data_IF_763773839613
#
_entry.id   IF_763773839613
#
_cell.length_a   1.000
_cell.length_b   1.000
_cell.length_c   1.000
_cell.angle_alpha   90.00
_cell.angle_beta   90.00
_cell.angle_gamma   90.00
#
_symmetry.space_group_name_H-M   'P 1'
#
loop_
_entity.id
_entity.type
_entity.pdbx_description
1 polymer ?
#
# COMPACT_ATOMS: atom_id res chain seq x y z
N UNK A 1 35.67 30.46 -17.76
CA UNK A 1 36.35 29.33 -16.91
C UNK A 1 35.59 28.00 -17.07
N UNK A 2 35.53 27.43 -17.63
CA UNK A 2 35.17 25.69 -17.26
C UNK A 2 35.67 25.22 -16.42
N UNK A 3 35.02 24.70 -15.17
CA UNK A 3 35.25 23.32 -14.33
C UNK A 3 34.49 22.86 -14.11
N UNK A 4 34.01 21.55 -14.84
CA UNK A 4 34.26 20.32 -14.40
C UNK A 4 33.68 19.92 -13.07
N UNK A 5 32.79 19.38 -13.58
CA UNK A 5 32.27 18.02 -12.25
C UNK A 5 32.66 16.29 -12.84
N UNK A 6 33.50 16.16 -12.11
CA UNK A 6 33.96 14.57 -12.43
C UNK A 6 33.16 13.39 -11.99
N UNK A 7 31.72 12.78 -12.59
CA UNK A 7 30.74 11.89 -12.15
C UNK A 7 31.86 10.12 -11.69
N UNK A 8 32.51 9.73 -10.53
CA UNK A 8 33.20 8.80 -10.17
C UNK A 8 32.17 7.50 -10.97
N UNK A 9 32.32 7.03 -12.26
CA UNK A 9 31.76 5.60 -12.12
C UNK A 9 32.50 4.72 -11.57
N UNK A 10 31.62 3.98 -10.50
CA UNK A 10 32.01 2.94 -9.36
C UNK A 10 31.85 1.46 -10.48
N UNK A 11 32.41 1.11 -11.31
CA UNK A 11 32.91 -0.16 -12.04
C UNK A 11 31.87 -1.57 -10.86
N UNK A 12 30.95 -1.96 -11.75
CA UNK A 12 30.83 -3.57 -11.18
C UNK A 12 31.69 -4.64 -10.82
N UNK A 13 31.63 -4.95 -9.47
CA UNK A 13 33.23 -6.36 -9.30
C UNK A 13 32.77 -7.11 -9.45
N UNK A 14 33.36 -7.41 -10.62
CA UNK A 14 33.16 -9.08 -11.54
C UNK A 14 33.17 -10.43 -10.19
N UNK A 15 32.21 -10.92 -10.28
CA UNK A 15 32.57 -12.20 -8.98
C UNK A 15 33.08 -13.26 -9.76
N UNK A 16 34.68 -13.52 -9.34
CA UNK A 16 35.27 -14.74 -9.97
C UNK A 16 34.55 -15.79 -9.16
N UNK A 17 34.05 -17.34 -10.06
CA UNK A 17 33.72 -18.17 -9.51
C UNK A 17 35.05 -19.69 -9.05
N UNK A 18 35.14 -19.40 -7.76
CA UNK A 18 36.14 -20.34 -7.41
C UNK A 18 35.82 -21.67 -7.68
N UNK A 19 36.53 -22.52 -8.53
CA UNK A 19 36.21 -23.87 -8.50
C UNK A 19 37.79 -25.02 -7.22
N UNK A 20 36.95 -24.89 -6.22
CA UNK A 20 37.16 -25.51 -4.98
C UNK A 20 37.97 -27.50 -5.31
N UNK A 21 38.99 -27.62 -5.63
CA UNK A 21 39.51 -28.90 -6.12
C UNK A 21 39.09 -30.17 -4.76
N UNK A 22 38.16 -30.96 -4.85
CA UNK A 22 38.11 -32.20 -3.97
C UNK A 22 39.16 -32.56 -3.74
N UNK A 23 39.67 -32.91 -2.39
CA UNK A 23 40.56 -33.26 -1.89
C UNK A 23 40.14 -34.92 -1.76
N UNK A 24 40.72 -36.06 -2.18
CA UNK A 24 39.99 -37.17 -1.74
C UNK A 24 40.18 -37.68 -0.43
N UNK A 25 39.60 -37.99 0.48
CA UNK A 25 39.80 -38.77 2.08
C UNK A 25 40.45 -40.20 1.40
N UNK A 26 41.26 -40.93 1.44
CA UNK A 26 42.05 -41.84 1.54
C UNK A 26 42.00 -42.09 3.12
N UNK A 27 40.64 -43.11 3.27
CA UNK A 27 40.59 -44.05 4.34
C UNK A 27 41.40 -44.92 3.92
N UNK A 28 42.28 -45.64 4.75
CA UNK A 28 42.89 -46.82 4.50
C UNK A 28 42.09 -47.95 5.19
N UNK A 29 41.54 -48.85 3.89
CA UNK A 29 41.03 -49.59 4.15
C UNK A 29 41.89 -50.91 4.94
N UNK A 30 42.06 -50.98 6.04
CA UNK A 30 42.20 -52.30 6.78
C UNK A 30 41.32 -53.79 6.54
N UNK A 31 41.98 -54.25 5.40
CA UNK A 31 41.07 -55.24 4.53
C UNK A 31 42.00 -56.76 5.66
N UNK A 32 40.91 -57.21 6.40
CA UNK A 32 40.61 -58.92 6.40
C UNK A 32 41.67 -59.63 7.13
N UNK A 33 40.97 -59.78 8.26
CA UNK A 33 41.28 -61.12 9.52
C UNK A 33 39.23 -62.35 9.52
N UNK A 34 39.64 -62.70 9.02
CA UNK A 34 38.47 -63.86 8.91
C UNK A 34 38.48 -64.72 9.72
N UNK A 35 37.28 -65.13 10.64
CA UNK A 35 37.30 -66.56 11.85
C UNK A 35 35.83 -65.88 12.52
N UNK A 36 34.62 -67.13 12.73
CA UNK A 36 34.12 -68.10 13.84
C UNK A 36 33.31 -66.74 14.11
N UNK A 37 32.03 -66.86 14.24
CA UNK A 37 30.76 -67.36 15.07
C UNK A 37 30.91 -66.90 16.41
N UNK A 38 29.77 -66.63 16.56
CA UNK A 38 28.55 -67.41 17.97
C UNK A 38 27.82 -66.31 17.82
N UNK A 39 26.03 -66.90 17.71
CA UNK A 39 25.40 -66.06 18.39
C UNK A 39 25.07 -65.13 19.40
N UNK A 40 24.16 -64.32 19.09
CA UNK A 40 22.57 -63.83 19.91
C UNK A 40 21.86 -62.73 19.66
N UNK A 41 20.37 -62.68 19.06
CA UNK A 41 19.43 -61.78 19.66
C UNK A 41 19.12 -61.41 18.16
N UNK A 42 18.22 -62.27 17.43
CA UNK A 42 16.94 -62.06 16.44
C UNK A 42 15.62 -61.74 17.56
N UNK A 43 15.11 -60.72 17.00
CA UNK A 43 13.96 -61.17 15.81
C UNK A 43 13.44 -60.15 14.97
N UNK A 44 13.31 -59.79 13.88
CA UNK A 44 12.47 -60.43 13.13
C UNK A 44 11.59 -58.96 12.54
N UNK A 45 11.68 -57.69 12.54
CA UNK A 45 11.49 -56.80 12.19
C UNK A 45 11.74 -56.07 11.00
N UNK A 46 12.91 -56.09 10.76
CA UNK A 46 13.92 -55.57 9.57
C UNK A 46 13.81 -56.14 8.00
N UNK A 47 13.21 -57.77 8.20
CA UNK A 47 13.05 -58.49 7.16
C UNK A 47 11.83 -59.00 6.76
N UNK A 48 10.44 -58.04 7.13
CA UNK A 48 8.90 -58.38 6.71
C UNK A 48 8.90 -57.42 5.39
N UNK A 49 9.62 -56.31 6.24
CA UNK A 49 9.54 -54.95 5.37
C UNK A 49 10.17 -55.04 3.97
N UNK A 50 11.02 -55.83 3.67
CA UNK A 50 11.54 -55.51 2.35
C UNK A 50 10.99 -56.92 1.78
N UNK A 51 10.04 -57.80 1.91
CA UNK A 51 9.38 -58.36 0.91
C UNK A 51 8.40 -57.97 0.16
N UNK A 52 7.36 -57.07 1.26
CA UNK A 52 6.15 -56.17 0.58
C UNK A 52 6.46 -55.13 -0.44
N UNK A 53 7.74 -54.54 -0.29
CA UNK A 53 7.75 -53.70 -1.44
C UNK A 53 8.56 -54.33 -2.57
N UNK A 54 8.37 -55.77 -2.81
CA UNK A 54 8.11 -56.33 -4.44
C UNK A 54 7.11 -56.04 -4.60
N UNK A 55 6.88 -55.46 -5.36
CA UNK A 55 6.57 -55.09 -7.03
C UNK A 55 4.75 -54.57 -7.10
N UNK A 56 4.85 -53.68 -6.47
CA UNK A 56 3.95 -52.19 -7.44
C UNK A 56 4.27 -51.90 -8.58
N UNK A 57 3.62 -52.62 -9.38
CA UNK A 57 4.36 -51.58 -11.02
C UNK A 57 4.16 -49.97 -11.25
N UNK A 58 5.77 -49.91 -10.10
CA UNK A 58 6.26 -48.65 -10.68
C UNK A 58 6.43 -48.31 -11.67
N UNK A 59 6.15 -47.12 -12.30
CA UNK A 59 5.78 -46.93 -13.95
C UNK A 59 7.54 -46.69 -14.42
N UNK A 60 7.81 -47.43 -15.33
CA UNK A 60 9.18 -46.89 -15.99
C UNK A 60 9.57 -46.12 -16.46
N UNK A 61 9.63 -44.95 -15.34
CA UNK A 61 9.86 -43.42 -15.23
C UNK A 61 11.12 -43.22 -16.01
N UNK A 62 11.01 -42.74 -17.23
CA UNK A 62 12.37 -42.17 -17.89
C UNK A 62 13.39 -41.22 -16.92
N UNK A 63 14.51 -42.08 -17.10
CA UNK A 63 15.70 -41.31 -16.35
C UNK A 63 15.58 -39.82 -16.41
N UNK A 64 14.86 -38.93 -16.81
CA UNK A 64 15.22 -37.93 -16.82
C UNK A 64 13.77 -37.51 -16.10
N UNK A 65 12.70 -38.24 -16.07
CA UNK A 65 11.15 -37.94 -15.12
C UNK A 65 11.89 -38.39 -13.90
N UNK A 66 13.27 -39.08 -13.69
CA UNK A 66 13.89 -39.31 -12.09
C UNK A 66 14.48 -38.22 -11.51
N UNK A 67 14.99 -37.87 -12.65
CA UNK A 67 15.93 -36.40 -12.48
C UNK A 67 15.24 -35.45 -12.06
N UNK A 68 14.42 -35.42 -12.69
CA UNK A 68 13.36 -33.93 -12.04
C UNK A 68 12.76 -34.09 -11.06
N UNK A 69 12.30 -35.47 -11.01
CA UNK A 69 11.49 -35.72 -9.31
C UNK A 69 12.69 -35.43 -8.07
N UNK A 70 13.89 -36.02 -8.82
CA UNK A 70 14.67 -35.64 -7.69
C UNK A 70 15.32 -34.48 -6.75
N UNK A 71 15.07 -33.57 -8.15
CA UNK A 71 15.38 -31.86 -7.75
C UNK A 71 14.01 -31.42 -7.23
N UNK A 72 13.15 -31.63 -7.96
CA UNK A 72 11.96 -31.02 -6.96
C UNK A 72 11.80 -31.64 -5.44
N UNK A 73 12.13 -33.17 -4.94
CA UNK A 73 12.16 -33.40 -4.04
C UNK A 73 13.35 -32.58 -3.10
N UNK A 74 14.72 -32.50 -3.37
CA UNK A 74 15.50 -32.29 -3.00
C UNK A 74 15.46 -30.46 -2.86
N UNK A 75 14.56 -29.77 -3.78
CA UNK A 75 14.56 -28.20 -3.51
C UNK A 75 13.40 -28.13 -2.16
N UNK A 76 12.24 -28.89 -2.29
CA UNK A 76 11.21 -28.98 -1.43
C UNK A 76 11.93 -28.66 0.22
N UNK A 77 12.48 -30.47 0.16
CA UNK A 77 13.83 -30.38 1.29
C UNK A 77 14.19 -29.14 1.68
N UNK A 78 14.60 -28.33 1.23
CA UNK A 78 15.30 -27.35 1.69
C UNK A 78 14.45 -26.15 2.00
N UNK A 79 13.14 -26.03 1.39
CA UNK A 79 12.43 -25.27 1.50
C UNK A 79 11.47 -25.09 2.79
N UNK A 80 11.44 -26.67 3.71
CA UNK A 80 10.84 -27.34 4.47
C UNK A 80 11.79 -26.87 6.03
N UNK A 81 13.22 -27.24 5.54
CA UNK A 81 14.35 -26.64 6.28
C UNK A 81 14.46 -25.56 6.27
N UNK A 82 14.18 -24.54 5.98
CA UNK A 82 14.17 -23.26 5.91
C UNK A 82 15.35 -22.39 5.10
N UNK A 83 16.19 -22.88 4.15
CA UNK A 83 17.52 -23.08 3.58
C UNK A 83 16.92 -22.21 2.81
N UNK A 84 15.57 -21.88 2.09
CA UNK A 84 15.75 -21.39 0.58
C UNK A 84 14.73 -20.22 1.21
N UNK A 85 15.87 -19.30 0.97
CA UNK A 85 14.66 -17.74 1.76
C UNK A 85 13.57 -17.58 0.29
N UNK A 86 12.37 -17.66 0.69
CA UNK A 86 11.22 -16.99 -0.26
C UNK A 86 11.92 -15.89 -0.76
N UNK A 87 11.48 -15.38 -1.66
CA UNK A 87 11.79 -13.69 -2.01
C UNK A 87 10.49 -13.17 -1.46
N UNK A 88 10.56 -12.20 -0.41
CA UNK A 88 9.47 -11.82 0.17
C UNK A 88 9.36 -10.93 -0.96
N UNK A 89 7.91 -11.25 -1.54
CA UNK A 89 7.22 -10.78 -2.57
C UNK A 89 6.50 -9.25 -1.15
N UNK A 90 6.97 -8.58 -1.43
CA UNK A 90 6.35 -6.94 -0.79
C UNK A 90 4.72 -7.09 -1.82
N UNK A 91 3.60 -7.34 -0.56
CA UNK A 91 2.53 -6.87 -1.09
C UNK A 91 2.01 -5.88 -0.77
N UNK A 92 1.85 -5.20 -2.32
CA UNK A 92 1.79 -3.72 -2.39
C UNK A 92 0.02 -3.62 -2.28
N UNK A 93 -0.42 -3.87 -0.78
CA UNK A 93 -1.82 -3.59 -0.60
C UNK A 93 -1.80 -2.10 0.05
N UNK A 94 -2.33 -1.21 -0.98
CA UNK A 94 -2.57 0.31 -0.42
C UNK A 94 -3.36 0.44 0.81
N UNK A 95 -2.53 0.61 1.68
CA UNK A 95 -3.09 1.45 2.73
C UNK A 95 -3.88 2.67 2.74
N UNK A 96 -4.90 3.45 2.46
CA UNK A 96 -4.76 4.41 2.45
C UNK A 96 -4.63 5.06 4.33
N UNK A 97 -3.81 5.92 4.22
CA UNK A 97 -3.08 6.46 5.58
C UNK A 97 -4.15 7.57 6.18
N UNK A 98 -5.12 6.70 6.75
CA UNK A 98 -6.41 7.68 7.20
C UNK A 98 -5.59 8.47 8.23
N UNK A 99 -4.31 9.02 8.86
CA UNK A 99 -3.73 9.42 9.96
C UNK A 99 -3.07 10.37 9.76
N UNK A 100 -2.20 10.37 8.40
CA UNK A 100 -1.24 11.22 8.36
C UNK A 100 -1.89 12.23 7.32
N UNK A 101 -3.13 12.65 7.34
CA UNK A 101 -4.25 13.78 6.25
C UNK A 101 -4.55 14.79 7.74
N UNK A 102 -4.80 14.49 8.57
CA UNK A 102 -5.03 15.13 9.84
C UNK A 102 -4.63 16.85 10.56
N UNK A 103 -3.44 16.88 10.22
CA UNK A 103 -3.13 18.13 11.01
C UNK A 103 -2.58 18.86 9.88
N UNK A 104 -1.27 18.25 9.03
CA UNK A 104 -0.97 19.30 7.96
C UNK A 104 -1.82 19.64 6.67
N UNK A 105 -2.69 18.39 6.45
CA UNK A 105 -3.86 18.68 5.08
C UNK A 105 -4.99 19.34 5.50
N UNK A 106 -4.84 19.51 7.03
CA UNK A 106 -6.43 20.14 7.29
C UNK A 106 -6.89 21.19 6.94
N UNK A 107 -5.35 21.93 6.96
CA UNK A 107 -4.53 23.66 6.86
C UNK A 107 -5.05 23.61 5.27
N UNK A 108 -4.50 23.04 4.52
CA UNK A 108 -5.25 22.93 3.02
C UNK A 108 -6.31 22.18 2.55
N UNK A 109 -6.80 21.61 3.51
CA UNK A 109 -8.02 21.23 3.01
C UNK A 109 -9.21 22.26 3.10
N UNK A 110 -9.06 23.15 4.16
CA UNK A 110 -9.64 24.19 4.82
C UNK A 110 -9.28 25.47 3.59
N UNK A 111 -8.32 25.61 2.81
CA UNK A 111 -8.19 27.17 2.09
C UNK A 111 -8.77 26.18 0.51
N UNK A 112 -8.83 25.21 0.23
CA UNK A 112 -9.19 24.48 -0.83
C UNK A 112 -10.75 24.34 -0.94
N UNK A 113 -11.27 24.53 0.76
CA UNK A 113 -12.93 24.71 0.96
C UNK A 113 -13.09 26.24 0.65
N UNK A 114 -12.33 27.16 1.05
CA UNK A 114 -12.36 28.58 1.29
C UNK A 114 -12.35 28.96 -0.29
N UNK A 115 -11.34 28.74 -1.38
CA UNK A 115 -11.62 29.14 -2.32
C UNK A 115 -12.68 28.45 -3.21
N UNK A 116 -12.88 27.60 -3.08
CA UNK A 116 -14.21 26.82 -3.31
C UNK A 116 -15.56 27.20 -3.42
N UNK A 117 -15.83 27.56 -2.09
CA UNK A 117 -16.78 28.48 -1.36
C UNK A 117 -16.82 29.60 -2.59
N UNK A 118 -15.71 30.50 -2.85
CA UNK A 118 -15.90 31.85 -3.05
C UNK A 118 -16.08 32.10 -4.63
N UNK A 119 -15.85 31.05 -5.19
CA UNK A 119 -15.90 30.63 -6.62
C UNK A 119 -17.19 30.50 -6.84
N UNK A 120 -17.94 29.56 -6.13
CA UNK A 120 -19.43 28.94 -6.19
C UNK A 120 -19.95 30.76 -5.64
N UNK A 121 -19.51 31.40 -5.12
CA UNK A 121 -20.73 32.57 -4.57
C UNK A 121 -20.17 33.39 -5.55
N UNK A 122 -19.29 33.65 -6.18
CA UNK A 122 -18.89 34.71 -7.06
C UNK A 122 -19.73 34.50 -8.49
N UNK A 123 -19.68 33.15 -8.98
CA UNK A 123 -20.59 32.26 -9.75
C UNK A 123 -21.92 32.44 -9.97
N UNK A 124 -22.45 32.38 -8.52
CA UNK A 124 -24.24 32.58 -7.96
C UNK A 124 -24.05 33.98 -8.44
N UNK A 125 -23.45 34.76 -7.97
CA UNK A 125 -23.33 36.47 -7.71
C UNK A 125 -24.12 37.17 -9.61
N UNK A 126 -22.76 36.33 -10.25
CA UNK A 126 -22.86 36.35 -11.44
C UNK A 126 -23.92 36.51 -11.98
N UNK A 127 -24.55 35.23 -11.84
CA UNK A 127 -25.72 34.92 -12.44
C UNK A 127 -26.85 35.51 -11.91
N UNK A 128 -26.61 35.52 -10.95
CA UNK A 128 -28.09 36.52 -10.24
C UNK A 128 -28.35 38.08 -11.03
N UNK A 129 -27.45 38.72 -10.34
CA UNK A 129 -26.98 40.09 -10.84
C UNK A 129 -26.30 40.48 -12.28
N UNK A 130 -25.57 39.35 -13.36
CA UNK A 130 -25.39 39.64 -14.54
C UNK A 130 -26.57 40.34 -15.59
N UNK A 131 -27.69 40.44 -15.04
CA UNK A 131 -28.85 40.62 -16.14
C UNK A 131 -29.33 42.57 -15.30
N UNK A 132 -28.64 42.95 -14.63
CA UNK A 132 -28.95 44.22 -14.31
C UNK A 132 -29.96 44.94 -14.72
N UNK A 133 -30.92 44.32 -14.80
CA UNK A 133 -32.51 44.40 -15.53
C UNK A 133 -33.42 45.26 -14.20
N UNK A 134 -33.02 44.20 -13.00
CA UNK A 134 -34.07 43.98 -12.24
C UNK A 134 -33.54 45.42 -11.30
N UNK A 135 -34.29 46.97 -11.58
CA UNK A 135 -34.65 47.62 -10.60
C UNK A 135 -35.23 46.95 -9.44
N UNK A 136 -34.83 45.86 -8.78
CA UNK A 136 -35.51 44.98 -7.58
C UNK A 136 -35.12 45.99 -6.21
N UNK A 137 -35.82 47.03 -6.10
CA UNK A 137 -35.61 48.02 -4.97
C UNK A 137 -35.60 47.41 -3.43
N UNK A 138 -36.26 46.01 -3.19
CA UNK A 138 -36.58 45.21 -2.07
C UNK A 138 -35.39 44.10 -1.86
N UNK A 139 -34.33 44.13 -2.78
CA UNK A 139 -33.06 43.58 -2.16
C UNK A 139 -32.64 43.85 -0.90
N UNK A 140 -33.33 43.04 0.14
CA UNK A 140 -32.87 43.54 1.84
C UNK A 140 -31.75 43.32 1.94
N UNK A 141 -30.78 41.82 1.19
CA UNK A 141 -29.52 41.32 0.89
C UNK A 141 -28.52 42.80 0.56
N UNK A 142 -28.14 43.55 1.97
CA UNK A 142 -27.56 44.84 1.71
C UNK A 142 -25.66 44.12 0.54
N UNK A 143 -25.96 44.21 -0.73
CA UNK A 143 -24.96 44.42 -1.87
C UNK A 143 -23.59 44.20 -0.53
N UNK A 144 -23.56 45.48 0.06
CA UNK A 144 -22.15 45.58 0.88
C UNK A 144 -21.92 43.97 1.81
N UNK A 145 -22.63 44.15 2.94
CA UNK A 145 -22.39 42.59 3.27
C UNK A 145 -22.64 41.47 2.63
N UNK A 146 -22.52 41.25 1.40
CA UNK A 146 -22.25 39.95 0.67
C UNK A 146 -20.80 40.19 0.16
N UNK A 147 -20.51 41.32 -0.10
CA UNK A 147 -19.18 41.69 -0.35
C UNK A 147 -18.01 41.59 0.62
N UNK A 148 -18.41 42.00 1.69
CA UNK A 148 -17.47 41.55 2.90
C UNK A 148 -17.64 40.45 3.33
N UNK A 149 -18.63 39.66 3.41
CA UNK A 149 -18.01 38.28 3.47
C UNK A 149 -17.04 37.48 2.27
N UNK A 150 -17.21 37.87 1.07
CA UNK A 150 -16.46 37.53 -0.15
C UNK A 150 -15.27 37.57 0.27
N UNK A 151 -14.70 39.05 0.86
CA UNK A 151 -13.11 39.75 1.19
C UNK A 151 -13.06 38.69 2.22
N UNK A 152 -13.75 38.39 3.35
CA UNK A 152 -13.23 37.68 4.73
C UNK A 152 -12.96 36.47 4.13
N UNK A 153 -13.65 35.73 3.04
CA UNK A 153 -13.04 34.55 2.41
C UNK A 153 -12.09 34.47 1.52
N UNK A 154 -11.58 35.76 0.64
CA UNK A 154 -10.54 36.01 0.41
C UNK A 154 -9.15 36.29 1.08
N UNK A 155 -9.38 36.88 2.35
CA UNK A 155 -8.39 37.54 3.06
C UNK A 155 -7.86 36.08 3.99
N UNK A 156 -8.71 34.97 4.31
CA UNK A 156 -8.55 33.60 4.97
C UNK A 156 -8.91 34.36 6.60
N UNK A 157 -9.71 35.59 6.63
CA UNK A 157 -9.84 35.47 8.08
C UNK A 157 -10.90 34.98 9.04
N UNK A 158 -11.72 34.30 8.26
CA UNK A 158 -13.01 33.08 8.81
C UNK A 158 -12.45 32.44 9.46
N UNK A 159 -12.69 31.46 10.59
CA UNK A 159 -12.83 30.76 11.33
C UNK A 159 -12.78 29.18 10.39
N UNK A 160 -11.40 28.56 10.90
CA UNK A 160 -12.27 26.67 10.27
C UNK A 160 -13.48 25.82 10.41
N UNK A 161 -13.70 26.53 11.41
CA UNK A 161 -15.49 25.79 11.96
C UNK A 161 -16.27 26.37 10.69
N UNK A 162 -16.30 27.47 11.18
CA UNK A 162 -17.61 28.64 9.96
C UNK A 162 -16.59 27.99 8.54
N UNK A 163 -15.54 27.71 7.39
CA UNK A 163 -15.71 27.29 6.20
C UNK A 163 -15.76 25.99 6.28
N UNK A 164 -15.64 24.79 7.12
CA UNK A 164 -16.18 23.62 6.82
C UNK A 164 -17.66 23.80 6.70
N UNK A 165 -18.34 24.27 7.83
CA UNK A 165 -19.89 24.33 7.90
C UNK A 165 -20.36 24.98 6.57
N UNK A 166 -19.62 26.46 5.78
CA UNK A 166 -20.02 26.73 4.50
C UNK A 166 -20.04 26.35 3.40
N UNK A 167 -18.75 25.02 3.37
CA UNK A 167 -18.67 24.39 2.41
C UNK A 167 -20.01 23.36 2.43
N UNK A 168 -20.24 22.12 3.53
CA UNK A 168 -21.46 21.35 3.74
C UNK A 168 -22.13 22.30 3.52
N UNK A 169 -23.13 23.37 3.55
CA UNK A 169 -23.98 24.27 2.85
C UNK A 169 -24.00 24.24 1.62
N UNK A 170 -22.61 24.65 1.00
CA UNK A 170 -22.25 24.95 -0.17
C UNK A 170 -22.83 23.17 -1.35
N UNK A 171 -22.16 22.10 -0.56
CA UNK A 171 -22.76 20.79 -1.13
C UNK A 171 -24.23 20.48 -1.15
N UNK A 172 -24.70 20.32 -0.21
CA UNK A 172 -26.33 20.23 0.13
C UNK A 172 -26.98 21.13 -0.89
N UNK A 173 -26.87 22.62 -1.23
CA UNK A 173 -27.13 23.09 -2.45
C UNK A 173 -26.71 22.80 -3.32
N UNK A 174 -25.58 22.03 -3.72
CA UNK A 174 -25.74 21.39 -5.17
C UNK A 174 -26.38 19.96 -5.60
N UNK A 175 -26.53 19.14 -4.21
CA UNK A 175 -27.33 17.94 -4.22
C UNK A 175 -28.95 18.34 -4.46
N UNK A 176 -29.09 19.69 -4.13
CA UNK A 176 -30.44 20.21 -3.94
C UNK A 176 -31.36 19.44 -2.86
N UNK A 177 -30.69 19.18 -1.56
CA UNK A 177 -31.18 18.34 -0.47
C UNK A 177 -31.16 19.66 0.09
N UNK A 178 -32.96 19.81 0.44
CA UNK A 178 -33.36 21.23 0.43
C UNK A 178 -33.93 20.76 2.20
N UNK A 179 -34.47 19.84 2.50
CA UNK A 179 -34.27 19.54 4.27
C UNK A 179 -33.39 19.53 4.96
N UNK A 180 -31.98 18.60 4.67
CA UNK A 180 -30.84 18.72 5.10
C UNK A 180 -29.99 20.46 5.13
N UNK A 181 -30.41 21.26 4.37
CA UNK A 181 -29.66 22.45 3.82
C UNK A 181 -30.73 23.27 5.53
N UNK A 182 -32.04 23.30 5.13
CA UNK A 182 -32.78 23.79 6.59
C UNK A 182 -32.15 23.53 7.62
N UNK A 183 -31.66 22.35 8.20
CA UNK A 183 -31.25 21.93 9.61
C UNK A 183 -29.87 22.83 9.96
N UNK A 184 -28.88 22.10 8.62
CA UNK A 184 -27.43 22.99 8.45
C UNK A 184 -27.73 24.19 8.39
N UNK A 185 -28.73 25.19 7.87
CA UNK A 185 -28.81 26.51 8.16
C UNK A 185 -29.01 27.10 9.47
N UNK A 186 -29.35 26.29 10.29
CA UNK A 186 -30.42 26.87 11.93
C UNK A 186 -28.73 26.58 12.60
N UNK A 187 -28.22 25.12 12.69
CA UNK A 187 -26.52 24.81 13.45
C UNK A 187 -26.16 25.90 12.65
N UNK A 188 -26.13 26.21 11.62
CA UNK A 188 -24.77 27.29 11.41
C UNK A 188 -25.03 28.16 11.80
N UNK A 189 -26.26 28.70 12.02
CA UNK A 189 -26.39 30.23 12.73
C UNK A 189 -26.48 30.51 13.98
N UNK A 190 -26.73 28.87 14.85
CA UNK A 190 -26.45 29.04 16.60
C UNK A 190 -24.73 28.91 16.63
N UNK A 191 -24.05 28.26 15.88
CA UNK A 191 -22.65 28.44 16.02
C UNK A 191 -21.35 28.95 15.42
N UNK A 192 -22.02 29.96 14.12
CA UNK A 192 -20.99 30.44 13.63
C UNK A 192 -20.90 32.02 14.43
N UNK A 193 -19.11 32.17 14.07
CA UNK A 193 -19.02 33.61 14.63
C UNK A 193 -18.76 34.26 13.61
N UNK A 194 -19.62 34.17 12.31
CA UNK A 194 -19.79 35.16 11.32
C UNK A 194 -20.53 36.15 11.99
N UNK A 195 -20.26 37.49 11.23
CA UNK A 195 -21.80 38.33 11.47
C UNK A 195 -22.82 37.81 10.61
N UNK A 196 -24.19 38.22 10.92
CA UNK A 196 -25.39 38.33 10.45
C UNK A 196 -25.72 38.99 9.04
#
# INVERSE_FOLDING_TARGET
SFESAEEEYQGQAKRKRIRRKKQKSSLQNSSNLRGEQTESGMPETLVQDNLQLRQTDSPKISKNKKRKMKKKRQKEKRRAAGLVTKATGVDFTYQPDKNNREEAAGLKDIDEKADSILDFLQATQQIYFADNKSEGTDSAINSATAQDLLQCLASRDVSSSDVTALHRLKSLVLLRDIERLKDALKQFQEQSSMPP
#
